data_IF_583641938306
#
_entry.id   IF_583641938306
#
_cell.length_a   1.000
_cell.length_b   1.000
_cell.length_c   1.000
_cell.angle_alpha   90.00
_cell.angle_beta   90.00
_cell.angle_gamma   90.00
#
_symmetry.space_group_name_H-M   'P 1'
#
loop_
_entity.id
_entity.type
_entity.pdbx_description
1 polymer ?
#
# COMPACT_ATOMS: atom_id res chain seq x y z
N UNK A 1 -7.40 40.68 14.29
CA UNK A 1 -6.64 42.48 14.66
C UNK A 1 -5.11 42.23 13.99
N UNK A 2 -4.86 43.23 13.24
CA UNK A 2 -3.54 43.12 12.34
C UNK A 2 -3.82 44.68 11.65
N UNK A 3 -2.93 45.41 11.55
CA UNK A 3 -2.41 46.55 11.03
C UNK A 3 -2.26 46.26 9.51
N UNK A 4 -2.60 47.03 8.61
CA UNK A 4 -2.38 47.42 7.20
C UNK A 4 -2.54 48.91 7.15
N UNK A 5 -1.13 49.51 7.31
CA UNK A 5 -1.12 50.67 6.19
C UNK A 5 -1.44 51.06 4.84
N UNK A 6 -2.16 52.60 4.27
CA UNK A 6 -2.70 51.94 2.76
C UNK A 6 -1.76 53.77 2.66
N UNK A 7 -0.46 54.22 2.59
CA UNK A 7 0.00 55.79 2.40
C UNK A 7 0.07 55.72 0.60
N UNK A 8 -0.29 57.17 0.24
CA UNK A 8 0.19 57.58 -0.98
C UNK A 8 -0.11 57.30 -1.92
N UNK A 9 -0.15 58.28 -3.08
CA UNK A 9 -0.16 58.22 -4.34
C UNK A 9 -1.59 57.30 -5.10
N UNK A 10 -2.03 58.40 -6.07
CA UNK A 10 -1.83 59.30 -6.77
C UNK A 10 -2.60 60.22 -7.08
N UNK A 11 -1.64 62.12 -6.64
CA UNK A 11 -2.71 63.31 -6.87
C UNK A 11 -2.07 63.48 -8.73
N UNK A 12 -3.18 63.83 -9.34
CA UNK A 12 -2.73 64.52 -10.17
C UNK A 12 -3.94 64.92 -11.31
N UNK A 13 -4.47 65.84 -10.70
CA UNK A 13 -5.29 66.96 -11.69
C UNK A 13 -5.04 68.25 -11.47
N UNK A 14 -4.83 68.78 -12.65
CA UNK A 14 -4.14 70.55 -12.76
C UNK A 14 -5.47 71.11 -12.23
N UNK A 15 -4.75 72.15 -11.70
CA UNK A 15 -5.57 73.46 -11.06
C UNK A 15 -5.76 73.90 -11.88
N UNK A 16 -7.25 74.77 -12.39
CA UNK A 16 -7.54 75.53 -13.62
C UNK A 16 -8.09 76.33 -13.05
N UNK A 17 -7.97 77.71 -12.62
CA UNK A 17 -8.45 79.00 -12.66
C UNK A 17 -9.96 78.85 -12.12
N UNK A 18 -10.25 79.43 -10.53
CA UNK A 18 -11.69 79.41 -10.54
C UNK A 18 -11.84 80.88 -10.95
N UNK A 19 -13.04 81.34 -11.90
CA UNK A 19 -13.06 82.35 -12.48
C UNK A 19 -13.58 83.70 -11.13
N UNK A 20 -12.93 84.94 -11.10
CA UNK A 20 -13.42 85.61 -9.85
C UNK A 20 -15.04 85.64 -9.60
N UNK A 21 -15.28 86.19 -8.59
CA UNK A 21 -16.92 87.03 -7.98
C UNK A 21 -16.53 88.52 -8.35
N UNK A 22 -17.31 88.74 -9.18
CA UNK A 22 -17.34 90.08 -9.48
C UNK A 22 -18.82 91.08 -9.66
N UNK A 23 -19.34 92.15 -8.71
CA UNK A 23 -20.27 92.96 -9.32
C UNK A 23 -21.82 92.28 -8.99
N UNK A 24 -22.40 92.55 -8.02
CA UNK A 24 -23.55 92.55 -7.96
C UNK A 24 -24.24 93.88 -9.33
N UNK A 25 -24.88 92.93 -10.03
CA UNK A 25 -25.72 94.53 -10.59
C UNK A 25 -27.41 94.71 -9.34
N UNK A 26 -27.33 96.00 -9.59
CA UNK A 26 -28.41 95.66 -8.58
C UNK A 26 -30.34 95.67 -10.11
N UNK A 27 -30.53 94.36 -9.68
CA UNK A 27 -31.94 93.67 -10.24
C UNK A 27 -33.20 94.85 -9.68
N UNK A 28 -33.41 95.69 -10.40
CA UNK A 28 -34.45 96.88 -10.38
C UNK A 28 -36.26 95.89 -10.48
N UNK A 29 -36.34 95.54 -9.21
CA UNK A 29 -37.83 94.51 -9.84
C UNK A 29 -38.89 96.31 -10.53
N UNK A 30 -38.92 95.60 -11.47
CA UNK A 30 -39.98 96.83 -11.77
C UNK A 30 -41.43 95.55 -11.69
N UNK A 31 -42.03 96.51 -11.00
CA UNK A 31 -43.88 96.28 -10.17
C UNK A 31 -44.52 96.01 -11.21
N UNK A 32 -44.60 94.66 -11.67
CA UNK A 32 -45.98 94.34 -12.88
C UNK A 32 -47.08 94.40 -11.33
N UNK A 33 -47.56 95.46 -11.32
CA UNK A 33 -48.82 96.13 -11.10
C UNK A 33 -49.66 96.05 -11.98
N UNK A 34 -50.69 95.55 -12.41
CA UNK A 34 -51.85 95.32 -13.40
C UNK A 34 -52.45 96.82 -13.05
N UNK A 35 -52.13 97.18 -14.69
CA UNK A 35 -52.37 98.76 -15.04
C UNK A 35 -53.70 98.74 -15.20
N UNK A 36 -54.46 99.79 -14.16
CA UNK A 36 -55.65 100.06 -14.23
C UNK A 36 -55.81 100.86 -15.36
N UNK A 37 -56.72 100.95 -16.47
CA UNK A 37 -56.73 102.16 -17.30
C UNK A 37 -56.64 103.33 -17.13
N UNK A 38 -55.95 104.55 -17.43
CA UNK A 38 -56.17 105.63 -17.11
C UNK A 38 -56.69 106.42 -19.07
N UNK A 39 -58.10 106.69 -18.23
CA UNK A 39 -58.70 107.47 -19.39
C UNK A 39 -57.90 108.38 -20.58
N UNK A 40 -58.23 108.51 -21.50
CA UNK A 40 -57.60 109.40 -22.58
C UNK A 40 -57.99 110.16 -23.02
N UNK A 41 -57.46 111.63 -23.18
CA UNK A 41 -57.54 112.96 -23.56
C UNK A 41 -58.49 113.87 -22.85
N UNK A 42 -58.37 114.44 -21.85
CA UNK A 42 -58.49 115.92 -22.31
C UNK A 42 -57.42 116.87 -22.23
N UNK A 43 -57.42 117.28 -23.20
CA UNK A 43 -55.83 118.49 -22.90
C UNK A 43 -55.93 118.89 -24.55
N UNK A 44 -56.76 120.19 -24.59
CA UNK A 44 -56.64 121.18 -25.50
C UNK A 44 -55.51 122.00 -25.22
N UNK A 45 -54.25 122.20 -26.79
CA UNK A 45 -53.31 123.42 -26.69
C UNK A 45 -52.25 123.47 -27.47
N UNK A 46 -52.15 124.31 -28.41
CA UNK A 46 -50.97 124.34 -28.76
C UNK A 46 -49.63 123.11 -30.00
N UNK A 47 -50.16 123.07 -30.85
CA UNK A 47 -49.34 122.67 -32.11
C UNK A 47 -47.79 123.54 -32.25
N UNK A 48 -47.12 122.98 -31.78
CA UNK A 48 -45.83 123.98 -32.24
C UNK A 48 -45.53 124.12 -33.70
N UNK A 49 -45.47 125.23 -34.12
CA UNK A 49 -45.09 125.65 -35.78
C UNK A 49 -43.98 124.67 -36.09
N UNK A 50 -44.01 124.36 -38.07
CA UNK A 50 -42.79 123.91 -38.45
C UNK A 50 -42.36 124.64 -38.65
N UNK A 51 -40.75 124.58 -38.50
CA UNK A 51 -40.11 125.86 -38.97
C UNK A 51 -39.24 125.04 -39.79
N UNK A 52 -39.46 125.14 -41.47
CA UNK A 52 -38.53 124.20 -42.34
C UNK A 52 -37.25 124.92 -42.49
N UNK A 53 -36.01 124.17 -42.33
CA UNK A 53 -34.62 124.91 -42.84
C UNK A 53 -34.28 123.49 -43.50
N UNK A 54 -33.50 123.20 -44.65
CA UNK A 54 -32.93 122.46 -44.81
C UNK A 54 -31.83 121.14 -44.33
N UNK A 55 -31.41 122.27 -43.00
CA UNK A 55 -30.48 121.25 -42.30
C UNK A 55 -31.48 120.66 -41.21
N UNK A 56 -32.35 121.17 -40.62
CA UNK A 56 -33.32 120.77 -39.42
C UNK A 56 -33.75 119.37 -40.07
N UNK A 57 -34.14 119.39 -41.30
CA UNK A 57 -34.96 118.05 -41.92
C UNK A 57 -33.75 117.05 -41.64
N UNK A 58 -32.46 117.44 -42.86
CA UNK A 58 -31.53 116.25 -42.66
C UNK A 58 -31.06 115.94 -41.55
N UNK A 59 -31.19 116.76 -40.14
CA UNK A 59 -30.73 115.95 -38.86
C UNK A 59 -31.85 115.27 -38.13
N UNK A 60 -33.56 115.15 -38.47
CA UNK A 60 -34.59 114.84 -38.27
C UNK A 60 -34.23 113.54 -38.84
N UNK A 61 -34.05 113.58 -40.27
CA UNK A 61 -34.03 112.27 -40.74
C UNK A 61 -33.19 111.16 -40.14
N UNK A 62 -31.33 111.76 -40.18
CA UNK A 62 -30.56 111.27 -39.35
C UNK A 62 -30.75 110.98 -37.83
N UNK A 63 -31.54 111.09 -37.26
CA UNK A 63 -32.02 110.96 -35.72
C UNK A 63 -32.83 110.11 -35.87
N UNK A 64 -34.08 109.86 -36.80
CA UNK A 64 -34.65 108.56 -37.57
C UNK A 64 -34.42 107.69 -38.22
N UNK A 65 -33.21 107.52 -38.70
CA UNK A 65 -32.75 106.66 -39.22
C UNK A 65 -32.00 106.05 -38.16
N UNK A 66 -31.32 106.67 -37.31
CA UNK A 66 -30.64 106.26 -35.86
C UNK A 66 -31.29 105.39 -35.11
N UNK A 67 -32.60 106.01 -34.58
CA UNK A 67 -33.56 105.28 -33.94
C UNK A 67 -33.84 104.12 -34.55
N UNK A 68 -34.33 104.16 -35.78
CA UNK A 68 -34.29 102.74 -36.52
C UNK A 68 -33.35 101.67 -36.25
N UNK A 69 -32.16 102.38 -36.50
CA UNK A 69 -30.74 101.31 -36.70
C UNK A 69 -30.88 100.56 -35.22
N UNK A 70 -31.15 101.53 -33.99
CA UNK A 70 -30.99 100.97 -32.70
C UNK A 70 -32.15 100.27 -32.39
N UNK A 71 -33.33 100.28 -32.45
CA UNK A 71 -34.54 99.37 -32.67
C UNK A 71 -34.53 98.11 -33.29
N UNK A 72 -33.74 97.98 -34.16
CA UNK A 72 -33.28 96.45 -35.40
C UNK A 72 -32.28 96.17 -34.72
N UNK A 73 -31.01 96.89 -34.05
CA UNK A 73 -29.95 96.22 -33.23
C UNK A 73 -30.32 95.65 -31.93
N UNK A 74 -31.05 96.17 -31.13
CA UNK A 74 -32.14 95.67 -30.27
C UNK A 74 -32.67 94.17 -30.42
N UNK A 75 -33.52 94.28 -31.27
CA UNK A 75 -34.73 93.12 -31.74
C UNK A 75 -33.28 91.84 -32.43
N UNK A 76 -32.59 92.18 -32.97
CA UNK A 76 -31.46 91.68 -33.44
C UNK A 76 -30.74 90.87 -31.78
N UNK A 77 -30.37 91.82 -31.34
CA UNK A 77 -29.75 91.09 -29.90
C UNK A 77 -30.63 90.55 -28.97
N UNK A 78 -32.11 90.75 -28.57
CA UNK A 78 -32.91 89.51 -28.08
C UNK A 78 -33.01 88.32 -29.04
N UNK A 79 -32.69 88.30 -30.79
CA UNK A 79 -32.95 87.09 -30.97
C UNK A 79 -31.56 86.26 -31.22
N UNK A 80 -30.62 86.80 -31.27
CA UNK A 80 -29.17 86.38 -30.65
C UNK A 80 -29.20 85.78 -29.21
N UNK A 81 -30.04 86.73 -28.34
CA UNK A 81 -29.82 86.09 -27.03
C UNK A 81 -31.12 85.07 -26.62
N UNK A 82 -32.05 84.24 -27.49
CA UNK A 82 -32.98 83.40 -27.52
C UNK A 82 -32.23 82.38 -28.14
N UNK A 83 -31.60 82.57 -29.25
CA UNK A 83 -31.31 81.58 -29.63
C UNK A 83 -29.82 81.27 -28.37
N UNK A 84 -29.14 81.93 -28.27
CA UNK A 84 -28.18 81.18 -27.29
C UNK A 84 -28.74 80.81 -26.18
N UNK A 85 -29.90 81.10 -25.90
CA UNK A 85 -30.76 80.30 -24.85
C UNK A 85 -31.04 79.03 -25.18
N UNK A 86 -31.44 78.85 -26.20
CA UNK A 86 -31.91 77.67 -26.85
C UNK A 86 -30.51 76.64 -27.05
N UNK A 87 -30.17 76.95 -27.18
CA UNK A 87 -28.30 76.14 -27.46
C UNK A 87 -27.90 75.85 -26.62
N UNK A 88 -28.15 76.63 -25.65
CA UNK A 88 -27.67 76.56 -23.85
C UNK A 88 -28.37 75.08 -23.58
N UNK A 89 -29.58 75.51 -23.45
CA UNK A 89 -30.56 74.69 -23.29
C UNK A 89 -30.19 72.93 -24.01
N UNK A 90 -30.25 72.90 -25.17
CA UNK A 90 -29.93 71.68 -26.49
C UNK A 90 -28.76 71.44 -25.57
N UNK A 91 -27.19 71.82 -25.68
CA UNK A 91 -26.13 71.91 -25.09
C UNK A 91 -26.02 70.82 -23.68
N UNK A 92 -27.29 71.68 -22.70
CA UNK A 92 -27.51 70.72 -21.46
C UNK A 92 -27.88 69.66 -21.40
N UNK A 93 -29.15 69.14 -22.37
CA UNK A 93 -29.87 68.54 -22.59
C UNK A 93 -28.95 66.84 -23.45
N UNK A 94 -27.99 67.09 -24.02
CA UNK A 94 -26.99 66.57 -24.86
C UNK A 94 -25.62 66.09 -23.70
N UNK A 95 -25.75 66.90 -23.31
CA UNK A 95 -24.41 66.69 -21.62
C UNK A 95 -25.30 65.57 -20.66
N UNK A 96 -27.03 65.79 -20.35
CA UNK A 96 -27.39 64.86 -19.51
C UNK A 96 -27.58 63.34 -19.99
N UNK A 97 -27.77 63.52 -21.81
CA UNK A 97 -27.92 62.37 -22.31
C UNK A 97 -26.29 61.02 -22.09
N UNK A 98 -25.68 61.96 -23.00
CA UNK A 98 -24.26 61.54 -22.81
C UNK A 98 -23.88 60.84 -21.16
N UNK A 99 -23.98 61.88 -20.33
CA UNK A 99 -24.19 61.49 -18.73
C UNK A 99 -24.84 59.80 -18.62
N UNK A 100 -25.75 60.03 -18.49
CA UNK A 100 -26.62 58.84 -18.57
C UNK A 100 -26.12 57.62 -19.44
N UNK A 101 -26.10 57.70 -20.76
CA UNK A 101 -25.43 56.34 -21.62
C UNK A 101 -24.10 56.18 -21.05
N UNK A 102 -23.44 56.94 -20.20
CA UNK A 102 -22.50 56.52 -19.35
C UNK A 102 -22.48 55.60 -18.41
N UNK A 103 -23.59 56.42 -16.89
CA UNK A 103 -23.83 55.61 -15.95
C UNK A 103 -24.94 53.86 -16.49
N UNK A 104 -25.39 53.54 -17.74
CA UNK A 104 -26.17 52.52 -18.46
C UNK A 104 -24.69 51.80 -18.27
N UNK A 105 -23.90 52.44 -18.97
CA UNK A 105 -22.85 51.53 -19.50
C UNK A 105 -22.12 50.98 -18.55
N UNK A 106 -21.73 51.85 -17.85
CA UNK A 106 -21.13 51.70 -16.14
C UNK A 106 -21.71 50.60 -15.46
N UNK A 107 -22.88 50.28 -15.04
CA UNK A 107 -23.53 49.16 -14.30
C UNK A 107 -23.54 48.27 -15.28
N UNK A 108 -24.01 48.37 -16.47
CA UNK A 108 -23.86 46.58 -16.96
C UNK A 108 -22.53 46.18 -17.34
N UNK A 109 -21.43 46.70 -17.19
CA UNK A 109 -19.63 46.62 -16.96
C UNK A 109 -19.65 46.09 -15.47
N UNK A 110 -20.47 46.45 -14.62
CA UNK A 110 -20.38 46.11 -13.11
C UNK A 110 -21.25 44.91 -13.22
N UNK A 111 -22.18 44.95 -13.70
CA UNK A 111 -23.03 43.36 -13.82
C UNK A 111 -22.51 42.09 -14.50
N UNK A 112 -21.77 42.96 -15.67
CA UNK A 112 -20.91 41.69 -16.30
C UNK A 112 -20.06 40.90 -15.70
N UNK A 113 -19.03 42.20 -14.75
CA UNK A 113 -18.08 41.26 -14.17
C UNK A 113 -18.65 40.81 -12.75
N UNK A 114 -19.64 41.18 -12.14
CA UNK A 114 -20.47 40.43 -11.33
C UNK A 114 -20.84 38.76 -12.08
N UNK A 115 -21.48 38.72 -12.94
CA UNK A 115 -21.85 37.52 -13.77
C UNK A 115 -20.38 36.78 -14.01
N UNK A 116 -19.70 37.16 -14.55
CA UNK A 116 -18.37 36.49 -14.53
C UNK A 116 -17.73 36.31 -13.08
N UNK A 117 -17.90 36.80 -12.34
CA UNK A 117 -17.28 36.13 -10.71
C UNK A 117 -17.87 35.07 -10.33
N UNK A 118 -19.09 35.02 -10.98
CA UNK A 118 -20.26 34.03 -9.89
C UNK A 118 -20.03 32.68 -11.19
N UNK A 119 -19.67 33.02 -12.16
CA UNK A 119 -19.45 31.47 -13.32
C UNK A 119 -18.17 31.35 -12.67
N UNK A 120 -17.11 32.09 -12.15
CA UNK A 120 -15.79 31.41 -11.95
C UNK A 120 -16.07 30.60 -10.51
N UNK A 121 -17.07 31.59 -9.51
CA UNK A 121 -16.90 30.36 -8.59
C UNK A 121 -17.63 29.09 -8.82
N UNK A 122 -18.61 28.96 -9.81
CA UNK A 122 -19.44 27.87 -10.40
C UNK A 122 -18.61 27.11 -10.74
N UNK A 123 -17.66 27.41 -11.83
CA UNK A 123 -16.46 26.84 -12.47
C UNK A 123 -15.58 25.72 -11.33
N UNK A 124 -14.83 26.64 -10.59
CA UNK A 124 -13.88 26.22 -9.76
C UNK A 124 -14.89 25.29 -8.60
N UNK A 125 -15.78 25.49 -7.80
CA UNK A 125 -16.97 24.74 -7.26
C UNK A 125 -17.36 22.92 -8.23
N UNK A 126 -17.24 22.99 -9.22
CA UNK A 126 -17.84 22.26 -10.44
C UNK A 126 -16.34 20.72 -10.51
N UNK A 127 -15.09 22.12 -10.62
CA UNK A 127 -13.92 21.36 -10.85
C UNK A 127 -13.42 21.01 -9.56
N UNK A 128 -13.79 21.75 -8.43
CA UNK A 128 -13.38 20.42 -6.93
C UNK A 128 -14.05 19.17 -6.83
N UNK A 129 -15.49 19.55 -7.40
CA UNK A 129 -16.30 18.02 -7.24
C UNK A 129 -15.65 16.83 -8.48
N UNK A 130 -15.57 17.91 -9.20
CA UNK A 130 -14.69 16.43 -10.40
C UNK A 130 -13.23 15.84 -9.86
N UNK A 131 -12.52 16.44 -9.55
CA UNK A 131 -11.37 16.13 -8.72
C UNK A 131 -11.77 15.23 -7.21
N UNK A 132 -12.88 15.12 -6.90
CA UNK A 132 -13.23 14.45 -5.98
C UNK A 132 -14.00 13.62 -6.16
N UNK A 133 -14.57 13.08 -7.12
CA UNK A 133 -14.91 12.14 -7.81
C UNK A 133 -13.93 10.86 -8.59
N UNK A 134 -12.94 11.73 -9.04
CA UNK A 134 -11.70 11.35 -9.81
C UNK A 134 -10.89 10.46 -8.57
N UNK A 135 -10.85 11.09 -7.32
CA UNK A 135 -10.22 10.27 -6.20
C UNK A 135 -10.74 9.02 -5.83
N UNK A 136 -12.13 9.52 -5.96
CA UNK A 136 -13.18 8.30 -5.71
C UNK A 136 -13.03 7.17 -6.41
N UNK A 137 -12.96 7.57 -7.75
CA UNK A 137 -13.03 6.35 -8.77
C UNK A 137 -11.82 5.78 -8.84
N UNK A 138 -10.49 6.12 -8.38
CA UNK A 138 -9.46 5.53 -8.04
C UNK A 138 -9.24 5.31 -7.29
N UNK A 139 -9.77 5.37 -6.18
CA UNK A 139 -9.58 4.66 -4.56
C UNK A 139 -10.49 3.32 -4.87
N UNK A 140 -11.46 3.24 -5.70
CA UNK A 140 -12.51 1.94 -6.22
C UNK A 140 -11.58 0.78 -7.31
N UNK A 141 -11.26 1.45 -8.52
CA UNK A 141 -9.64 0.78 -8.93
C UNK A 141 -9.54 0.29 -8.25
N UNK A 142 -8.26 0.45 -7.47
CA UNK A 142 -7.10 0.30 -6.22
C UNK A 142 -7.78 -0.88 -5.34
N UNK A 143 -9.04 -0.52 -4.70
CA UNK A 143 -9.75 -1.79 -4.58
C UNK A 143 -10.58 -3.25 -5.14
N UNK A 144 -10.55 -2.70 -6.22
CA UNK A 144 -11.14 -3.58 -7.48
C UNK A 144 -9.91 -4.32 -7.46
N UNK A 145 -9.00 -4.14 -8.10
CA UNK A 145 -7.40 -4.37 -8.28
C UNK A 145 -6.87 -5.41 -7.02
N UNK A 146 -7.49 -5.10 -5.93
CA UNK A 146 -6.79 -5.55 -4.55
C UNK A 146 -7.75 -6.81 -4.52
N UNK A 147 -8.86 -6.83 -4.54
CA UNK A 147 -9.72 -8.01 -4.81
C UNK A 147 -9.70 -8.59 -5.77
N UNK A 148 -9.27 -8.73 -7.07
CA UNK A 148 -8.63 -9.24 -8.07
C UNK A 148 -7.22 -10.45 -8.04
N UNK A 149 -6.53 -9.51 -6.76
CA UNK A 149 -5.49 -10.16 -6.88
C UNK A 149 -5.28 -11.28 -5.55
N UNK A 150 -6.24 -10.72 -4.88
CA UNK A 150 -6.53 -12.17 -3.62
C UNK A 150 -7.30 -12.87 -3.96
N UNK A 151 -8.30 -13.22 -4.94
CA UNK A 151 -8.75 -14.01 -5.50
C UNK A 151 -8.50 -15.02 -6.51
N UNK A 152 -7.47 -14.20 -7.01
CA UNK A 152 -6.26 -15.23 -8.23
C UNK A 152 -5.19 -15.87 -7.09
N UNK A 153 -4.59 -15.51 -6.19
CA UNK A 153 -3.98 -16.19 -5.05
C UNK A 153 -4.86 -17.23 -4.11
N UNK A 154 -5.87 -16.80 -4.26
CA UNK A 154 -6.63 -17.99 -3.96
C UNK A 154 -6.80 -18.94 -4.52
N UNK A 155 -7.33 -18.58 -6.05
CA UNK A 155 -7.52 -20.06 -6.67
C UNK A 155 -6.40 -20.28 -6.94
N UNK A 156 -5.04 -19.80 -7.16
CA UNK A 156 -4.09 -20.29 -7.17
C UNK A 156 -3.78 -21.25 -5.96
N UNK A 157 -3.55 -21.00 -5.11
CA UNK A 157 -3.38 -22.02 -3.59
C UNK A 157 -4.20 -22.87 -3.53
N UNK A 158 -5.81 -22.76 -4.21
CA UNK A 158 -6.71 -23.62 -4.35
C UNK A 158 -6.12 -25.09 -5.38
N UNK A 159 -5.61 -24.18 -6.57
CA UNK A 159 -4.85 -25.64 -7.79
C UNK A 159 -3.47 -26.36 -7.11
N UNK A 160 -2.47 -25.25 -6.07
CA UNK A 160 -1.60 -26.05 -5.85
C UNK A 160 -1.79 -26.97 -4.59
N UNK A 161 -2.95 -26.86 -3.72
CA UNK A 161 -3.13 -27.94 -2.38
C UNK A 161 -4.05 -29.14 -3.62
N UNK A 162 -4.89 -28.83 -4.54
CA UNK A 162 -5.72 -29.95 -5.07
C UNK A 162 -4.77 -30.78 -6.12
N UNK A 163 -3.46 -30.60 -6.78
CA UNK A 163 -2.04 -30.82 -7.01
C UNK A 163 -1.37 -31.62 -5.76
N UNK A 164 -1.35 -31.00 -4.82
CA UNK A 164 -0.30 -32.03 -3.91
C UNK A 164 -1.20 -33.01 -3.33
N UNK A 165 -2.69 -33.08 -2.62
CA UNK A 165 -3.26 -34.02 -2.99
C UNK A 165 -3.88 -35.11 -4.15
N UNK A 166 -3.50 -34.57 -5.14
CA UNK A 166 -3.32 -35.82 -6.51
C UNK A 166 -2.18 -36.65 -6.38
N UNK A 167 -0.87 -35.96 -6.02
CA UNK A 167 0.67 -35.97 -5.81
C UNK A 167 0.38 -36.70 -4.55
N UNK A 168 -0.08 -36.68 -3.52
CA UNK A 168 -0.03 -38.15 -2.56
C UNK A 168 -1.32 -38.93 -2.43
N UNK A 169 -2.06 -38.98 -3.17
CA UNK A 169 -3.05 -40.00 -4.06
C UNK A 169 -2.18 -40.85 -4.57
N UNK A 170 -1.43 -40.27 -5.60
CA UNK A 170 -0.41 -41.29 -6.43
C UNK A 170 0.79 -41.73 -5.59
N UNK A 171 1.35 -41.02 -4.78
CA UNK A 171 1.95 -42.05 -4.06
C UNK A 171 1.56 -42.75 -2.94
N UNK A 172 0.38 -42.68 -2.29
CA UNK A 172 -0.63 -43.98 -1.63
C UNK A 172 -0.92 -45.03 -2.65
N UNK A 173 -1.23 -44.78 -3.70
CA UNK A 173 -1.42 -45.80 -4.79
C UNK A 173 -0.14 -46.87 -4.94
N UNK A 174 0.61 -46.10 -4.96
CA UNK A 174 1.71 -46.87 -5.40
C UNK A 174 2.22 -47.50 -3.99
N UNK A 175 2.10 -46.87 -2.91
CA UNK A 175 2.44 -48.00 -1.55
C UNK A 175 1.19 -48.99 -1.68
N UNK A 176 -0.04 -48.79 -2.10
CA UNK A 176 -0.98 -49.80 -1.64
C UNK A 176 -0.50 -51.21 -3.08
N UNK A 177 -0.30 -50.61 -4.07
CA UNK A 177 0.25 -51.27 -5.62
C UNK A 177 1.55 -52.47 -4.51
N UNK A 178 2.41 -51.86 -3.90
CA UNK A 178 3.24 -52.40 -3.79
C UNK A 178 3.18 -53.68 -2.36
N UNK A 179 1.71 -53.47 -1.54
CA UNK A 179 1.73 -53.91 -0.31
C UNK A 179 1.15 -55.59 -1.06
N UNK A 180 0.13 -54.61 -2.06
CA UNK A 180 -0.44 -56.22 -2.76
C UNK A 180 0.21 -57.24 -3.29
N UNK A 181 1.15 -56.62 -3.85
CA UNK A 181 2.70 -57.76 -4.34
C UNK A 181 3.14 -58.14 -3.46
N UNK A 182 4.05 -57.68 -2.08
CA UNK A 182 4.17 -57.95 -0.83
C UNK A 182 3.38 -59.35 -0.24
N UNK A 183 1.88 -58.96 -0.44
CA UNK A 183 0.76 -60.04 0.27
C UNK A 183 0.98 -61.51 -0.66
N UNK A 184 0.93 -61.18 -2.11
CA UNK A 184 0.57 -62.06 -2.96
C UNK A 184 2.04 -62.92 -3.03
N UNK A 185 3.68 -62.45 -2.46
CA UNK A 185 4.55 -62.65 -2.19
C UNK A 185 4.40 -63.83 -0.72
N UNK A 186 4.14 -63.37 -0.01
CA UNK A 186 3.71 -63.87 1.80
C UNK A 186 2.87 -65.34 1.19
N UNK A 187 1.63 -64.94 0.44
CA UNK A 187 0.64 -66.50 0.00
C UNK A 187 1.81 -67.34 -0.83
N UNK A 188 2.59 -66.68 -1.76
CA UNK A 188 3.29 -68.05 -2.09
C UNK A 188 4.41 -68.83 -1.13
N UNK A 189 4.82 -68.07 0.11
CA UNK A 189 5.84 -68.76 0.61
C UNK A 189 5.39 -69.03 1.82
N UNK A 190 3.82 -69.01 1.95
CA UNK A 190 3.09 -69.58 3.07
C UNK A 190 2.43 -71.15 2.37
N UNK A 191 2.47 -71.22 0.93
CA UNK A 191 2.28 -72.47 -0.08
C UNK A 191 3.14 -73.23 0.05
N UNK A 192 4.31 -72.55 -0.01
CA UNK A 192 5.84 -73.25 0.11
C UNK A 192 6.19 -73.91 1.41
N UNK A 193 6.35 -72.92 2.32
CA UNK A 193 6.60 -73.36 3.70
C UNK A 193 5.44 -74.58 3.77
N UNK A 194 3.87 -74.64 3.87
CA UNK A 194 3.34 -75.94 4.18
C UNK A 194 3.32 -76.98 3.26
N UNK A 195 3.91 -76.93 2.30
CA UNK A 195 4.70 -78.34 1.22
C UNK A 195 5.44 -78.50 1.41
N UNK A 196 6.55 -77.98 2.30
CA UNK A 196 7.81 -78.31 3.04
C UNK A 196 7.35 -78.79 4.66
N UNK A 197 6.78 -78.12 5.10
CA UNK A 197 6.37 -78.59 6.10
C UNK A 197 5.21 -79.99 6.34
N UNK A 198 4.32 -80.23 5.44
CA UNK A 198 3.78 -82.22 5.03
C UNK A 198 5.00 -82.81 4.58
N UNK A 199 6.25 -82.23 3.98
CA UNK A 199 6.84 -83.46 3.40
C UNK A 199 7.88 -83.37 4.13
N UNK A 200 8.44 -82.66 5.41
CA UNK A 200 9.28 -82.98 6.60
C UNK A 200 8.31 -83.91 7.33
N UNK A 201 7.14 -83.56 7.72
CA UNK A 201 6.60 -85.07 8.44
C UNK A 201 6.39 -86.09 8.58
N UNK A 202 6.44 -86.24 6.63
CA UNK A 202 6.11 -87.80 6.08
C UNK A 202 7.72 -88.35 6.14
N UNK A 203 8.70 -87.70 6.28
CA UNK A 203 10.01 -88.20 6.54
C UNK A 203 10.11 -88.56 7.83
N UNK A 204 9.79 -87.48 8.74
CA UNK A 204 9.52 -87.93 10.44
C UNK A 204 8.57 -89.31 10.69
N UNK A 205 7.46 -89.58 10.40
CA UNK A 205 7.54 -91.09 9.81
C UNK A 205 7.57 -92.16 9.20
N UNK A 206 8.24 -92.00 8.46
CA UNK A 206 9.28 -92.63 7.92
C UNK A 206 10.63 -92.85 8.95
N UNK A 207 10.86 -92.18 9.29
CA UNK A 207 12.10 -92.29 10.36
C UNK A 207 11.81 -93.14 11.32
N UNK A 208 10.75 -92.78 12.35
CA UNK A 208 9.41 -93.67 13.25
C UNK A 208 9.58 -95.09 12.93
N UNK A 209 9.12 -95.40 11.57
CA UNK A 209 8.93 -97.03 10.86
C UNK A 209 10.26 -97.26 11.31
N UNK A 210 11.89 -96.64 10.59
CA UNK A 210 12.85 -97.45 10.13
C UNK A 210 13.40 -97.28 11.77
N UNK A 211 13.44 -96.75 12.50
CA UNK A 211 13.66 -97.00 13.58
C UNK A 211 12.91 -98.28 14.73
N UNK A 212 11.59 -98.00 14.20
CA UNK A 212 11.03 -99.34 14.67
C UNK A 212 11.59 -100.98 14.41
N UNK A 213 11.97 -100.60 13.10
CA UNK A 213 12.27 -102.07 12.50
C UNK A 213 13.85 -102.40 12.88
N UNK A 214 14.69 -101.39 12.60
CA UNK A 214 16.17 -101.26 13.43
C UNK A 214 16.09 -101.93 14.71
N UNK A 215 14.69 -101.47 15.82
CA UNK A 215 14.74 -101.92 17.00
C UNK A 215 14.19 -103.67 16.76
N UNK A 216 13.52 -103.83 16.16
CA UNK A 216 12.99 -105.54 15.79
C UNK A 216 14.23 -106.43 15.21
N UNK A 217 14.79 -105.63 14.52
CA UNK A 217 16.23 -106.50 14.59
C UNK A 217 17.23 -106.74 15.53
N UNK A 218 17.59 -105.31 16.28
CA UNK A 218 18.64 -105.45 17.35
C UNK A 218 17.95 -106.53 18.48
N UNK A 219 16.68 -106.88 18.64
CA UNK A 219 16.42 -107.49 19.47
C UNK A 219 16.15 -109.10 19.43
N UNK A 220 16.14 -109.00 17.83
CA UNK A 220 16.23 -110.50 16.91
C UNK A 220 18.07 -110.90 17.26
N UNK A 221 18.56 -109.83 16.80
CA UNK A 221 20.01 -110.26 17.12
C UNK A 221 20.26 -110.56 18.86
N UNK A 222 19.88 -110.06 19.24
CA UNK A 222 20.10 -109.74 21.21
C UNK A 222 19.47 -111.61 21.36
N UNK A 223 17.80 -111.74 20.87
CA UNK A 223 17.61 -113.24 21.34
C UNK A 223 18.52 -114.89 20.89
N UNK A 224 19.25 -113.77 18.92
CA UNK A 224 20.19 -115.19 18.86
C UNK A 224 21.68 -115.12 19.32
N UNK A 225 22.15 -114.13 19.86
CA UNK A 225 23.24 -114.13 20.51
C UNK A 225 23.16 -114.69 22.44
N UNK A 226 21.90 -114.85 22.89
CA UNK A 226 21.38 -115.08 24.01
C UNK A 226 21.32 -116.55 23.68
N UNK A 227 20.73 -117.07 23.13
CA UNK A 227 20.01 -118.46 22.41
C UNK A 227 22.12 -119.01 22.07
N UNK A 228 22.65 -118.72 21.21
CA UNK A 228 23.73 -118.73 20.94
C UNK A 228 25.33 -118.88 22.50
N UNK A 229 24.51 -118.12 23.44
CA UNK A 229 25.24 -118.24 24.53
C UNK A 229 24.89 -119.12 25.56
N UNK A 230 23.65 -119.13 25.37
CA UNK A 230 22.86 -120.96 25.78
C UNK A 230 23.82 -122.35 25.51
N UNK A 231 23.63 -122.51 23.58
CA UNK A 231 24.00 -123.22 23.51
C UNK A 231 25.50 -123.25 23.58
N UNK A 232 26.38 -122.27 23.62
CA UNK A 232 27.69 -122.35 24.12
C UNK A 232 28.33 -123.17 25.86
N UNK A 233 26.73 -122.23 26.89
CA UNK A 233 27.28 -123.17 27.75
C UNK A 233 26.60 -124.54 27.35
N UNK A 234 25.62 -125.06 26.81
CA UNK A 234 25.21 -125.91 27.23
C UNK A 234 26.45 -127.17 26.70
N UNK A 235 26.98 -126.87 25.55
CA UNK A 235 27.90 -127.71 25.00
C UNK A 235 29.57 -127.42 25.94
N UNK A 236 29.31 -126.46 26.70
CA UNK A 236 30.70 -126.25 27.33
C UNK A 236 30.57 -127.49 28.64
N UNK A 237 29.09 -127.59 28.89
CA UNK A 237 29.32 -128.78 30.24
C UNK A 237 29.07 -130.09 29.79
N UNK A 238 29.33 -130.72 28.54
CA UNK A 238 29.95 -132.19 28.02
C UNK A 238 30.91 -131.57 27.19
N UNK A 239 32.45 -131.29 27.27
CA UNK A 239 33.36 -130.86 27.49
C UNK A 239 34.27 -131.09 28.24
N UNK A 240 35.16 -132.13 28.42
CA UNK A 240 36.58 -131.94 29.27
C UNK A 240 38.14 -131.57 28.80
N UNK A 241 38.73 -130.67 29.81
CA UNK A 241 39.54 -129.78 29.26
C UNK A 241 40.92 -130.40 29.15
N UNK A 242 41.43 -130.39 27.80
CA UNK A 242 43.06 -130.75 28.18
C UNK A 242 43.81 -130.05 26.95
N UNK A 243 44.47 -128.36 27.07
CA UNK A 243 46.09 -128.52 27.71
C UNK A 243 46.98 -128.69 26.48
N UNK A 244 47.76 -127.75 26.35
CA UNK A 244 49.53 -127.59 25.83
C UNK A 244 50.06 -125.95 26.89
N UNK A 245 51.44 -126.23 26.15
CA UNK A 245 52.18 -125.32 26.54
C UNK A 245 53.51 -124.56 25.98
N UNK A 246 53.38 -123.45 25.84
CA UNK A 246 54.89 -122.39 25.83
C UNK A 246 55.71 -122.24 25.08
N UNK A 247 55.73 -121.06 24.18
CA UNK A 247 57.46 -121.06 23.96
C UNK A 247 57.48 -119.58 23.60
N UNK A 248 57.47 -118.43 24.48
CA UNK A 248 58.88 -117.25 24.27
C UNK A 248 59.35 -117.24 23.24
N UNK A 249 59.74 -115.91 22.31
CA UNK A 249 60.35 -114.65 22.16
C UNK A 249 60.49 -114.16 20.99
N UNK A 250 60.65 -112.51 21.68
CA UNK A 250 61.11 -111.16 20.77
C UNK A 250 60.39 -110.89 19.52
N UNK A 251 60.15 -109.86 18.90
CA UNK A 251 60.85 -108.35 19.50
C UNK A 251 60.46 -106.93 19.22
N UNK A 252 60.72 -106.07 19.49
CA UNK A 252 60.82 -104.47 19.03
C UNK A 252 59.92 -104.29 17.69
N UNK A 253 59.44 -103.01 17.93
CA UNK A 253 58.81 -101.68 18.65
C UNK A 253 58.39 -100.48 17.81
N UNK A 254 57.10 -99.81 18.07
CA UNK A 254 57.14 -98.29 18.03
C UNK A 254 56.08 -98.12 18.90
N UNK A 255 55.65 -96.64 19.32
CA UNK A 255 54.54 -95.84 20.18
C UNK A 255 53.55 -95.23 19.42
N UNK A 256 52.70 -94.85 20.09
CA UNK A 256 52.42 -93.67 21.14
C UNK A 256 51.14 -94.57 22.40
N UNK A 257 51.70 -94.58 23.81
CA UNK A 257 51.33 -93.34 24.69
C UNK A 257 50.28 -93.13 24.85
N UNK A 258 49.99 -93.47 26.09
CA UNK A 258 48.94 -92.46 26.98
C UNK A 258 49.54 -91.79 27.83
N UNK A 259 48.45 -90.41 28.27
CA UNK A 259 48.79 -89.51 28.88
C UNK A 259 46.98 -88.60 29.26
N UNK A 260 46.29 -88.93 30.11
CA UNK A 260 46.39 -88.03 31.06
C UNK A 260 45.90 -86.91 31.46
N UNK A 261 44.28 -86.89 32.23
CA UNK A 261 43.79 -85.62 32.36
C UNK A 261 44.56 -84.95 33.10
N UNK A 262 44.79 -83.74 33.57
CA UNK A 262 44.07 -82.86 34.60
C UNK A 262 43.26 -82.06 34.13
N UNK A 263 42.42 -81.45 35.15
CA UNK A 263 41.74 -79.82 35.08
C UNK A 263 43.06 -78.85 35.00
N UNK A 264 42.62 -77.80 34.31
CA UNK A 264 42.46 -76.16 34.56
C UNK A 264 42.11 -74.97 33.92
N UNK A 265 41.54 -74.62 33.99
CA UNK A 265 40.80 -73.08 34.01
C UNK A 265 41.79 -72.18 33.46
N UNK A 266 41.24 -71.56 32.11
CA UNK A 266 41.05 -69.97 32.19
C UNK A 266 39.99 -69.83 31.34
N UNK A 267 39.75 -68.54 31.37
CA UNK A 267 38.50 -67.96 30.73
C UNK A 267 39.01 -66.64 29.50
N UNK A 268 38.45 -66.55 28.93
CA UNK A 268 37.35 -65.15 28.11
C UNK A 268 36.43 -65.51 26.84
N UNK A 269 34.86 -65.24 27.51
CA UNK A 269 34.42 -64.57 27.56
C UNK A 269 33.57 -64.36 26.45
N UNK A 270 32.20 -64.43 26.32
CA UNK A 270 31.54 -64.40 25.32
C UNK A 270 29.92 -64.51 25.54
N UNK A 271 29.32 -63.96 26.15
CA UNK A 271 27.77 -64.35 27.20
C UNK A 271 26.89 -64.41 26.32
N UNK A 272 26.21 -65.66 26.48
CA UNK A 272 24.98 -65.45 27.46
C UNK A 272 23.44 -65.55 26.78
N UNK A 273 22.04 -65.80 26.92
CA UNK A 273 21.43 -66.69 25.68
C UNK A 273 19.68 -66.30 25.87
N UNK A 274 19.15 -67.02 25.22
CA UNK A 274 18.01 -67.46 25.18
C UNK A 274 17.19 -67.55 26.74
N UNK A 275 16.43 -67.45 27.22
CA UNK A 275 15.41 -68.23 27.65
C UNK A 275 14.51 -67.67 27.69
N UNK A 276 12.80 -68.47 27.25
CA UNK A 276 11.68 -68.33 27.14
C UNK A 276 10.80 -68.68 28.60
N UNK A 277 9.39 -68.82 28.24
CA UNK A 277 8.38 -69.26 29.44
C UNK A 277 7.89 -68.15 30.72
N UNK A 278 7.06 -67.62 31.38
CA UNK A 278 5.63 -68.66 30.89
C UNK A 278 4.55 -67.08 31.45
N UNK A 279 3.15 -67.33 30.92
CA UNK A 279 1.50 -67.10 30.85
C UNK A 279 1.34 -66.72 32.55
N UNK A 280 0.29 -65.73 32.62
CA UNK A 280 -0.74 -65.33 33.61
C UNK A 280 -0.62 -64.33 34.15
N UNK A 281 -1.52 -62.86 33.90
CA UNK A 281 -2.84 -62.73 33.67
C UNK A 281 -3.44 -63.04 35.56
N UNK A 282 -4.41 -62.11 35.92
CA UNK A 282 -4.95 -60.75 34.73
C UNK A 282 -4.68 -59.35 35.99
N UNK A 283 -5.35 -58.21 35.85
CA UNK A 283 -7.25 -57.83 35.57
C UNK A 283 -7.13 -56.06 35.31
N UNK A 284 -7.91 -56.23 35.15
CA UNK A 284 -8.96 -54.45 34.53
C UNK A 284 -9.81 -54.71 35.39
N UNK A 285 -10.57 -53.73 35.77
CA UNK A 285 -11.31 -52.34 34.75
C UNK A 285 -11.32 -50.74 35.27
N UNK A 286 -12.17 -50.48 34.01
CA UNK A 286 -12.77 -48.63 34.56
C UNK A 286 -13.21 -47.92 35.45
N UNK A 287 -13.31 -46.69 35.74
CA UNK A 287 -14.81 -46.13 36.31
C UNK A 287 -14.68 -44.49 36.10
N UNK A 288 -15.34 -43.81 36.11
CA UNK A 288 -15.13 -41.90 35.40
C UNK A 288 -15.06 -40.88 36.87
N UNK A 289 -15.13 -39.80 36.15
CA UNK A 289 -15.41 -38.84 36.45
C UNK A 289 -14.38 -37.66 38.08
N UNK A 290 -14.21 -36.71 37.78
CA UNK A 290 -14.46 -35.54 38.40
C UNK A 290 -13.93 -34.75 39.47
N UNK A 291 -13.72 -33.70 39.71
CA UNK A 291 -12.87 -32.64 40.64
C UNK A 291 -11.75 -33.00 41.31
N UNK A 292 -11.14 -31.97 41.98
CA UNK A 292 -11.12 -30.90 42.24
C UNK A 292 -10.19 -29.48 42.05
N UNK A 293 -10.61 -28.32 41.33
CA UNK A 293 -9.62 -27.43 41.71
C UNK A 293 -8.53 -27.18 42.74
N UNK A 294 -7.52 -26.09 43.06
CA UNK A 294 -6.81 -25.20 43.63
C UNK A 294 -7.26 -24.10 42.68
N UNK A 295 -7.86 -22.93 43.78
CA UNK A 295 -7.69 -21.81 43.43
C UNK A 295 -6.49 -20.64 43.39
N UNK A 296 -6.10 -20.40 42.74
CA UNK A 296 -5.42 -18.80 42.71
C UNK A 296 -4.67 -18.55 41.18
N UNK A 297 -4.74 -16.96 40.59
CA UNK A 297 -4.10 -16.14 40.82
C UNK A 297 -4.78 -14.90 40.81
N UNK A 298 -4.52 -13.83 40.62
CA UNK A 298 -4.67 -12.41 41.08
C UNK A 298 -5.17 -11.27 39.69
N UNK A 299 -5.94 -10.89 39.79
CA UNK A 299 -6.06 -9.42 39.36
C UNK A 299 -5.11 -8.76 39.42
N UNK A 300 -4.47 -7.98 38.16
CA UNK A 300 -4.34 -6.62 38.31
C UNK A 300 -5.86 -5.63 37.55
N UNK A 301 -6.09 -4.72 38.37
CA UNK A 301 -7.14 -3.30 39.02
C UNK A 301 -6.86 -2.86 37.05
N UNK A 302 -8.12 -2.71 36.78
CA UNK A 302 -8.90 -2.10 35.41
C UNK A 302 -8.34 -0.22 36.00
N UNK A 303 -7.12 0.37 35.38
CA UNK A 303 -6.95 1.87 35.71
C UNK A 303 -7.91 2.33 34.71
N UNK A 304 -9.12 3.17 35.40
CA UNK A 304 -10.31 4.17 35.18
C UNK A 304 -9.62 5.62 34.38
N UNK A 305 -8.97 5.54 33.33
CA UNK A 305 -8.65 7.40 32.63
C UNK A 305 -9.61 7.91 32.64
N UNK A 306 -11.00 7.92 33.00
CA UNK A 306 -12.19 8.55 32.74
C UNK A 306 -11.52 9.99 31.90
N UNK A 307 -11.18 10.43 31.41
CA UNK A 307 -10.89 11.66 30.91
C UNK A 307 -12.23 12.02 29.93
N UNK A 308 -12.33 12.86 30.56
CA UNK A 308 -13.36 13.89 29.78
C UNK A 308 -13.00 14.30 28.86
N UNK A 309 -13.12 13.97 27.18
CA UNK A 309 -12.80 15.01 26.49
C UNK A 309 -13.72 15.47 25.07
N UNK A 310 -14.61 16.55 25.71
CA UNK A 310 -15.06 16.90 24.53
C UNK A 310 -14.35 17.29 22.71
N UNK A 311 -15.65 16.74 21.99
CA UNK A 311 -15.10 16.99 20.38
C UNK A 311 -14.52 18.55 20.46
N UNK A 312 -13.52 18.71 20.92
CA UNK A 312 -12.61 20.42 20.53
C UNK A 312 -12.91 21.11 18.93
N UNK A 313 -13.51 21.49 18.42
CA UNK A 313 -13.25 21.76 16.97
C UNK A 313 -11.98 22.32 16.78
N UNK A 314 -11.44 22.26 16.61
CA UNK A 314 -9.68 22.70 16.38
C UNK A 314 -9.68 22.20 14.69
N UNK A 315 -9.68 24.06 13.80
CA UNK A 315 -9.32 23.82 12.61
C UNK A 315 -7.59 23.87 12.09
N UNK A 316 -7.17 22.79 12.30
CA UNK A 316 -5.45 22.59 12.38
C UNK A 316 -5.69 21.68 11.10
N UNK A 317 -4.95 21.82 9.60
CA UNK A 317 -4.17 20.97 9.08
C UNK A 317 -3.91 19.64 9.98
N UNK A 318 -3.97 18.58 9.96
CA UNK A 318 -3.00 17.27 10.00
C UNK A 318 -2.25 16.84 9.87
N UNK A 319 -1.15 17.18 10.29
CA UNK A 319 0.40 16.80 8.89
C UNK A 319 0.44 15.49 8.38
N UNK A 320 0.55 14.99 7.40
CA UNK A 320 0.82 13.36 7.61
C UNK A 320 2.13 13.00 7.93
N UNK A 321 2.81 13.86 8.65
CA UNK A 321 3.64 13.60 9.64
C UNK A 321 3.59 12.90 11.09
N UNK A 322 2.33 13.74 11.59
CA UNK A 322 1.62 13.29 13.01
C UNK A 322 1.27 11.50 12.65
N UNK A 323 0.61 11.68 11.79
CA UNK A 323 0.12 9.84 12.00
C UNK A 323 1.26 8.88 11.52
N UNK A 324 2.12 9.54 11.24
CA UNK A 324 3.31 8.54 10.86
C UNK A 324 4.46 8.20 11.95
N UNK A 325 4.42 9.47 13.35
CA UNK A 325 4.61 9.32 14.26
C UNK A 325 4.23 8.38 14.92
N UNK A 326 2.79 8.48 14.99
CA UNK A 326 1.55 7.48 15.98
C UNK A 326 1.83 6.08 15.77
N UNK A 327 1.64 6.34 14.57
CA UNK A 327 2.42 4.65 13.88
C UNK A 327 3.66 4.47 14.24
N UNK A 328 4.40 5.03 13.99
CA UNK A 328 6.05 4.61 14.71
C UNK A 328 5.87 3.86 16.16
N UNK A 329 5.56 4.75 17.10
CA UNK A 329 5.36 4.33 18.66
C UNK A 329 4.38 3.25 18.83
N UNK A 330 3.16 3.26 18.28
CA UNK A 330 2.51 1.63 18.04
C UNK A 330 3.33 0.93 18.15
N UNK A 331 4.07 0.83 16.70
CA UNK A 331 5.08 -0.52 16.31
C UNK A 331 6.15 -0.54 16.95
N UNK A 332 6.62 0.33 18.09
CA UNK A 332 7.45 0.06 18.75
C UNK A 332 7.09 -0.27 20.02
N UNK A 333 5.82 -0.15 20.78
CA UNK A 333 5.41 -0.69 21.91
C UNK A 333 5.05 -1.92 21.79
N UNK A 334 4.39 -2.24 20.48
CA UNK A 334 4.04 -3.79 20.03
C UNK A 334 5.70 -4.20 19.82
N UNK A 335 6.77 -4.07 19.05
CA UNK A 335 7.87 -4.65 19.67
C UNK A 335 8.86 -5.19 21.09
N UNK A 336 8.46 -3.90 21.89
CA UNK A 336 8.65 -4.04 23.22
C UNK A 336 8.01 -5.34 24.14
N UNK A 337 6.48 -5.09 23.79
CA UNK A 337 5.86 -6.17 24.17
C UNK A 337 6.06 -7.40 23.45
N UNK A 338 7.20 -7.84 22.72
CA UNK A 338 7.60 -9.26 22.12
C UNK A 338 8.40 -9.48 23.21
N UNK A 339 9.58 -8.18 23.13
CA UNK A 339 11.01 -8.70 24.32
C UNK A 339 10.49 -8.99 25.57
N UNK A 340 9.71 -8.03 26.04
CA UNK A 340 9.03 -8.55 27.35
C UNK A 340 8.59 -10.49 27.52
N UNK A 341 7.94 -11.03 26.22
CA UNK A 341 7.55 -12.03 25.74
C UNK A 341 8.73 -13.12 25.66
N UNK A 342 9.42 -12.15 24.62
CA UNK A 342 11.14 -13.17 24.80
C UNK A 342 11.63 -13.01 26.25
N UNK A 343 11.58 -11.88 27.08
CA UNK A 343 12.52 -12.70 28.20
C UNK A 343 11.69 -13.44 29.14
N UNK A 344 10.10 -13.41 29.30
CA UNK A 344 9.32 -14.38 29.80
C UNK A 344 9.48 -15.49 29.33
N UNK A 345 9.45 -16.25 28.32
CA UNK A 345 9.73 -17.36 27.72
C UNK A 345 11.06 -17.58 27.91
N UNK A 346 11.99 -17.25 27.50
CA UNK A 346 13.67 -17.38 28.32
C UNK A 346 13.56 -17.97 30.05
N UNK A 347 12.98 -17.20 30.67
CA UNK A 347 12.60 -17.35 31.90
C UNK A 347 11.82 -18.82 32.32
N UNK A 348 11.04 -18.84 31.66
CA UNK A 348 9.80 -20.25 31.41
C UNK A 348 10.96 -21.36 31.06
N UNK A 349 11.74 -21.53 30.18
CA UNK A 349 12.68 -22.29 29.57
C UNK A 349 13.90 -22.82 30.75
N UNK A 350 14.28 -21.56 31.74
CA UNK A 350 15.43 -21.56 32.73
C UNK A 350 14.53 -22.39 34.20
N UNK A 351 13.55 -22.10 34.00
CA UNK A 351 12.45 -22.73 35.34
C UNK A 351 12.07 -24.23 35.11
N UNK A 352 12.54 -24.39 33.89
CA UNK A 352 11.32 -25.93 33.27
C UNK A 352 12.25 -26.97 33.22
N UNK A 353 12.42 -28.06 34.34
CA UNK A 353 12.76 -29.50 34.54
C UNK A 353 12.52 -30.29 33.01
N UNK A 354 11.21 -30.40 32.65
CA UNK A 354 10.77 -30.84 31.85
C UNK A 354 11.19 -30.92 30.38
N UNK A 355 12.02 -31.60 29.78
CA UNK A 355 12.49 -31.27 28.43
C UNK A 355 11.89 -30.92 27.09
N UNK A 356 10.70 -32.17 27.30
CA UNK A 356 9.31 -32.14 26.16
C UNK A 356 8.99 -30.63 26.15
N UNK A 357 8.52 -29.87 27.74
CA UNK A 357 7.97 -28.27 27.32
C UNK A 357 9.36 -27.51 27.40
N UNK A 358 10.61 -27.78 27.18
CA UNK A 358 11.72 -26.93 27.14
C UNK A 358 12.08 -27.04 25.30
N UNK A 359 11.87 -28.21 24.96
CA UNK A 359 11.68 -28.33 23.21
C UNK A 359 10.48 -27.88 22.85
N UNK A 360 9.72 -27.31 23.31
CA UNK A 360 8.10 -26.78 22.82
C UNK A 360 8.39 -25.32 23.21
N UNK A 361 9.08 -24.70 24.34
CA UNK A 361 9.21 -23.53 24.38
C UNK A 361 10.40 -23.06 23.84
N UNK A 362 11.44 -23.68 23.32
CA UNK A 362 12.63 -23.00 22.35
C UNK A 362 11.68 -22.97 20.72
N UNK A 363 11.09 -23.69 20.47
CA UNK A 363 10.04 -23.29 18.77
C UNK A 363 9.36 -22.17 19.45
N UNK A 364 8.67 -21.94 20.19
CA UNK A 364 8.56 -20.78 20.67
C UNK A 364 8.63 -19.29 20.60
N UNK A 365 9.99 -19.63 21.45
CA UNK A 365 10.81 -18.47 21.29
C UNK A 365 11.47 -18.32 19.48
N UNK A 366 12.13 -19.51 19.25
CA UNK A 366 12.49 -19.07 17.62
C UNK A 366 11.68 -18.65 16.50
N UNK A 367 10.12 -18.86 16.72
CA UNK A 367 9.59 -17.93 16.26
C UNK A 367 8.62 -16.82 16.58
N UNK A 368 8.76 -16.32 17.85
CA UNK A 368 9.09 -14.91 18.42
C UNK A 368 10.14 -14.44 18.31
N UNK A 369 11.49 -14.76 17.68
CA UNK A 369 12.56 -13.96 17.15
C UNK A 369 12.27 -13.53 15.98
N UNK A 370 11.52 -14.71 15.43
CA UNK A 370 11.76 -14.26 13.17
C UNK A 370 10.68 -12.92 13.53
N UNK A 371 9.58 -13.49 14.38
CA UNK A 371 8.40 -12.12 14.30
C UNK A 371 9.08 -10.71 14.68
N UNK A 372 9.98 -10.22 15.83
CA UNK A 372 10.49 -9.82 16.28
C UNK A 372 11.76 -8.99 15.00
N UNK A 373 12.32 -9.63 14.69
CA UNK A 373 13.43 -9.22 13.42
C UNK A 373 12.03 -8.99 12.21
N UNK A 374 11.11 -9.42 11.88
CA UNK A 374 9.72 -8.92 11.15
C UNK A 374 9.65 -7.40 11.21
N UNK A 375 9.12 -7.56 12.63
CA UNK A 375 8.78 -6.26 13.02
C UNK A 375 9.92 -5.23 13.22
N UNK A 376 11.41 -4.88 13.51
CA UNK A 376 12.44 -4.37 13.63
C UNK A 376 12.74 -3.62 11.86
N UNK A 377 12.20 -4.87 11.02
CA UNK A 377 12.37 -4.75 9.60
C UNK A 377 11.25 -3.32 9.08
N UNK A 378 9.96 -3.70 9.74
CA UNK A 378 9.07 -2.67 9.37
C UNK A 378 9.07 -1.13 9.98
N UNK A 379 9.64 -1.29 11.27
CA UNK A 379 10.14 -0.20 11.63
C UNK A 379 11.44 0.87 10.79
N UNK A 380 12.20 -0.03 10.52
CA UNK A 380 13.18 0.42 9.99
C UNK A 380 12.95 1.16 8.28
N UNK A 381 11.87 0.53 7.68
CA UNK A 381 11.39 1.12 6.81
C UNK A 381 10.55 2.26 6.54
N UNK A 382 9.37 2.13 8.19
CA UNK A 382 8.90 3.16 8.70
C UNK A 382 9.31 4.53 8.81
N UNK A 383 10.61 4.52 9.53
CA UNK A 383 11.38 5.31 9.92
C UNK A 383 12.21 5.76 8.54
N UNK A 384 12.75 5.27 8.09
CA UNK A 384 13.47 5.56 6.14
C UNK A 384 12.32 6.47 5.49
N UNK A 385 10.72 6.09 5.51
CA UNK A 385 9.70 6.67 5.17
C UNK A 385 9.50 7.99 5.77
N UNK A 386 9.42 8.10 6.92
CA UNK A 386 9.66 9.29 7.69
C UNK A 386 10.62 10.49 7.42
N UNK A 387 11.95 10.04 7.35
CA UNK A 387 12.88 10.69 6.65
C UNK A 387 12.58 11.03 5.56
N UNK A 388 12.15 10.17 4.71
CA UNK A 388 12.15 10.46 3.19
C UNK A 388 10.84 11.43 3.20
N UNK A 389 9.83 11.87 3.60
CA UNK A 389 8.77 12.56 3.80
C UNK A 389 9.36 13.86 4.61
N UNK A 390 9.90 14.05 6.13
CA UNK A 390 10.58 14.96 6.30
C UNK A 390 11.98 15.59 5.37
N UNK A 391 12.53 15.31 4.50
CA UNK A 391 13.13 15.70 3.44
C UNK A 391 12.40 16.18 2.41
N UNK A 392 11.59 15.81 1.92
CA UNK A 392 10.83 16.19 0.90
C UNK A 392 10.13 17.74 1.21
N UNK A 393 9.14 17.80 2.85
CA UNK A 393 8.64 19.05 3.02
C UNK A 393 9.41 20.02 2.88
N UNK A 394 10.91 19.84 3.55
CA UNK A 394 12.04 20.79 3.76
C UNK A 394 12.35 21.43 2.55
N UNK A 395 12.14 20.25 1.21
CA UNK A 395 12.93 20.90 -0.28
C UNK A 395 11.84 21.68 -0.35
N UNK A 396 10.13 21.40 -0.14
CA UNK A 396 8.98 22.14 -0.73
C UNK A 396 8.82 23.55 0.01
N UNK A 397 9.33 23.20 1.14
CA UNK A 397 9.41 24.75 1.77
C UNK A 397 10.71 25.59 1.86
N UNK A 398 11.69 24.83 0.80
CA UNK A 398 12.91 25.78 0.55
C UNK A 398 12.47 26.40 -0.74
N UNK A 399 11.97 25.47 -1.39
CA UNK A 399 11.20 26.05 -3.05
C UNK A 399 10.39 27.50 -2.89
N UNK A 400 9.81 26.88 -1.64
CA UNK A 400 8.77 28.45 -1.42
C UNK A 400 9.39 29.52 -1.34
N UNK A 401 10.59 29.62 -0.60
CA UNK A 401 11.32 30.69 -0.27
C UNK A 401 12.27 30.90 -1.05
N UNK A 402 13.09 30.37 -2.25
CA UNK A 402 13.23 30.65 -2.80
C UNK A 402 12.84 31.64 -4.39
N UNK A 403 11.38 30.92 -4.98
CA UNK A 403 10.76 31.71 -5.46
C UNK A 403 9.89 33.14 -4.63
N UNK A 404 9.84 33.13 -3.50
CA UNK A 404 9.29 34.29 -3.11
C UNK A 404 10.72 35.80 -3.04
N UNK A 405 12.06 34.77 -3.18
CA UNK A 405 13.14 35.69 -3.37
C UNK A 405 13.52 36.34 -4.83
N UNK A 406 12.89 35.68 -5.86
CA UNK A 406 13.29 35.88 -7.22
C UNK A 406 12.98 37.11 -7.84
N UNK A 407 11.41 37.53 -6.77
CA UNK A 407 11.13 38.97 -7.17
C UNK A 407 11.78 40.41 -6.92
N UNK A 408 13.37 40.33 -6.25
CA UNK A 408 13.49 41.49 -6.00
C UNK A 408 15.25 41.11 -6.90
N UNK A 409 15.28 41.26 -8.39
CA UNK A 409 16.84 41.30 -9.01
C UNK A 409 16.67 41.52 -10.01
N UNK A 410 15.57 41.92 -10.68
CA UNK A 410 15.68 42.37 -12.08
C UNK A 410 15.13 43.66 -12.83
N UNK A 411 16.08 44.60 -11.99
CA UNK A 411 15.97 45.66 -12.39
C UNK A 411 16.99 47.01 -12.67
N UNK A 412 17.67 47.68 -12.81
CA UNK A 412 18.09 48.72 -12.92
C UNK A 412 19.73 48.08 -13.64
N UNK A 413 19.80 48.18 -14.72
CA UNK A 413 20.86 49.53 -15.92
C UNK A 413 20.88 49.09 -16.93
N UNK A 414 20.13 49.79 -17.89
CA UNK A 414 20.39 50.01 -19.23
C UNK A 414 21.34 51.35 -19.87
N UNK A 415 22.22 50.94 -20.15
CA UNK A 415 23.38 52.04 -21.06
C UNK A 415 24.54 51.08 -22.13
N UNK A 416 23.85 51.31 -23.27
CA UNK A 416 24.50 51.32 -24.46
C UNK A 416 25.92 50.32 -24.73
N UNK A 417 25.87 49.56 -25.34
CA UNK A 417 26.88 49.71 -26.84
C UNK A 417 25.71 49.54 -28.38
N UNK A 418 26.06 50.49 -29.62
CA UNK A 418 26.23 49.88 -30.47
C UNK A 418 26.55 49.14 -30.90
N UNK A 419 25.86 48.18 -32.19
CA UNK A 419 26.43 47.58 -33.22
C UNK A 419 25.55 46.73 -33.94
N UNK A 420 25.47 46.78 -35.31
CA UNK A 420 25.05 46.41 -36.90
C UNK A 420 25.48 45.43 -37.24
N UNK A 421 24.76 44.17 -37.65
CA UNK A 421 25.04 43.14 -38.75
C UNK A 421 23.31 42.18 -39.08
N UNK A 422 22.57 42.66 -40.10
CA UNK A 422 21.92 41.79 -41.19
C UNK A 422 21.06 40.29 -40.67
N UNK A 423 20.25 40.15 -41.36
CA UNK A 423 19.80 39.05 -41.66
C UNK A 423 19.07 38.04 -40.84
N UNK A 424 17.76 37.08 -41.18
CA UNK A 424 16.96 37.03 -42.12
C UNK A 424 15.88 37.00 -41.86
N UNK A 425 14.34 37.52 -42.86
CA UNK A 425 13.12 37.59 -42.95
C UNK A 425 12.42 36.06 -43.04
N UNK A 426 11.06 36.79 -43.06
CA UNK A 426 10.01 35.83 -43.09
C UNK A 426 9.17 34.96 -42.25
N UNK A 427 7.90 35.27 -41.46
CA UNK A 427 6.89 34.21 -41.37
C UNK A 427 5.94 33.84 -42.50
N UNK A 428 5.54 32.69 -42.42
CA UNK A 428 4.54 32.66 -43.39
C UNK A 428 3.78 31.41 -43.34
N UNK A 429 2.36 30.63 -43.30
CA UNK A 429 2.17 29.98 -42.84
C UNK A 429 1.48 28.63 -43.67
N UNK A 430 1.86 27.61 -43.17
CA UNK A 430 1.41 26.39 -43.59
C UNK A 430 0.91 25.22 -42.75
N UNK A 431 -0.32 24.53 -42.88
CA UNK A 431 0.12 23.32 -41.71
C UNK A 431 -0.08 22.29 -42.10
N UNK A 432 0.56 21.61 -40.94
CA UNK A 432 0.58 20.08 -40.59
C UNK A 432 0.21 19.50 -39.70
N UNK A 433 -1.18 18.53 -39.09
CA UNK A 433 -0.75 17.87 -38.51
C UNK A 433 0.44 16.77 -38.86
N UNK A 434 1.29 16.21 -36.71
CA UNK A 434 1.34 14.62 -36.74
C UNK A 434 2.01 15.12 -35.56
N UNK A 435 1.61 14.01 -34.26
CA UNK A 435 2.35 12.99 -33.19
C UNK A 435 3.31 13.32 -33.28
N UNK A 436 3.95 13.50 -32.06
CA UNK A 436 5.29 13.44 -31.66
C UNK A 436 4.86 13.94 -29.79
N UNK A 437 5.31 13.39 -28.85
CA UNK A 437 5.75 11.88 -28.10
C UNK A 437 7.34 11.36 -28.58
N UNK A 438 7.74 12.44 -27.75
CA UNK A 438 9.35 11.95 -27.97
C UNK A 438 9.52 11.35 -25.99
N UNK A 439 9.78 9.75 -26.28
CA UNK A 439 10.27 9.32 -25.52
C UNK A 439 11.84 8.74 -26.63
N UNK A 440 13.00 8.94 -25.95
CA UNK A 440 14.15 8.10 -26.74
C UNK A 440 14.12 7.19 -26.26
N UNK A 441 14.50 5.64 -27.18
CA UNK A 441 14.82 4.68 -26.89
C UNK A 441 16.37 4.27 -27.01
N UNK A 442 17.14 3.90 -26.25
CA UNK A 442 18.35 4.20 -26.11
C UNK A 442 18.95 2.85 -27.05
N UNK A 443 19.27 3.07 -27.95
CA UNK A 443 20.32 2.23 -28.62
C UNK A 443 21.20 1.66 -28.47
N UNK A 444 21.01 0.09 -27.60
CA UNK A 444 22.32 -0.90 -27.39
C UNK A 444 22.21 -1.73 -28.98
N UNK A 445 23.25 -1.47 -29.18
CA UNK A 445 24.14 -2.90 -30.09
C UNK A 445 24.69 -4.16 -29.51
N UNK A 446 24.47 -4.88 -30.75
CA UNK A 446 25.15 -6.34 -30.47
C UNK A 446 25.43 -6.32 -29.15
N UNK A 447 24.89 -7.68 -28.54
CA UNK A 447 25.37 -8.94 -28.27
C UNK A 447 24.86 -10.18 -28.87
N UNK A 448 25.72 -10.79 -29.40
CA UNK A 448 26.03 -11.67 -30.24
C UNK A 448 25.98 -13.47 -29.86
N UNK A 449 24.66 -13.83 -29.52
CA UNK A 449 24.43 -15.25 -28.40
C UNK A 449 24.76 -16.10 -29.13
N UNK A 450 26.48 -17.19 -29.17
CA UNK A 450 26.28 -18.52 -29.52
C UNK A 450 26.20 -19.72 -28.22
N UNK A 451 25.38 -20.12 -28.08
CA UNK A 451 24.97 -20.47 -27.34
C UNK A 451 24.71 -22.49 -28.29
N UNK A 452 25.35 -23.44 -28.15
CA UNK A 452 25.01 -24.72 -28.91
C UNK A 452 23.99 -25.64 -28.17
N UNK A 453 23.47 -26.20 -28.53
CA UNK A 453 22.56 -27.69 -28.05
C UNK A 453 23.05 -28.64 -27.15
N UNK A 454 24.84 -28.23 -27.19
CA UNK A 454 25.62 -29.39 -26.58
C UNK A 454 25.81 -28.60 -24.92
N UNK A 455 25.76 -27.05 -24.96
CA UNK A 455 26.19 -26.78 -23.74
C UNK A 455 25.58 -27.48 -22.16
N UNK A 456 24.58 -27.93 -22.70
CA UNK A 456 24.07 -28.38 -20.93
C UNK A 456 24.49 -29.79 -21.19
N UNK A 457 25.25 -30.53 -20.19
CA UNK A 457 25.08 -31.18 -18.98
C UNK A 457 24.50 -31.14 -18.38
N UNK A 458 23.79 -31.87 -17.24
CA UNK A 458 23.57 -32.22 -16.05
C UNK A 458 24.33 -33.28 -15.65
N UNK A 459 24.52 -32.75 -14.69
CA UNK A 459 25.38 -34.04 -13.56
C UNK A 459 24.85 -34.67 -13.04
N UNK A 460 25.17 -35.72 -12.60
CA UNK A 460 23.88 -36.98 -11.86
C UNK A 460 23.82 -36.91 -10.42
#
# INVERSE_FOLDING_TARGET
>A
IGIMDSELMHSIVGSYLKPPERVFFPSFTQNNESSQTPHYANFEGTSPKMLHSPNSQALMLALKTLQEKIHRLELERTQAEDNLNILSREAAEYKKALEKETNERNLAHQELIKQKKDITIQLSSAQSRCTLLEKQLEYTKRMVLNVEREKNMILEQQAQLQREKEQDHMKLQAKLEKLDVLEKECFKLTTTQKTAEDKIKHLEEKLKEEEHQRKLFQDKASELQTGLEINRILMSSVANPKSSKEKKKSLKKTRCLKERLPQQIYSKSGSLPIVAKKVTQHYGPHTHQKLTEPRCLYKPTRTTSQGKAEPSDSKHSISIGDNLSELLMAMQDELDQMNMKHEELLNQMKETESRSVCEDLECELEHLVKKMEIKGEQISKLIKHQENVRKLQQKVQQSKMSEASGIQREDNNLKGSKNIKNSSRKCLLTNSLQKNSNFHPVQVHNLQMKLRRDDIMWEQ
#
